data_IF_527084335375
#
_entry.id   IF_527084335375
#
_cell.length_a   1.000
_cell.length_b   1.000
_cell.length_c   1.000
_cell.angle_alpha   90.00
_cell.angle_beta   90.00
_cell.angle_gamma   90.00
#
_symmetry.space_group_name_H-M   'P 1'
#
loop_
_entity.id
_entity.type
_entity.pdbx_description
1 polymer ?
#
# COMPACT_ATOMS: atom_id res chain seq x y z
N UNK A 1 -55.63 15.54 -43.28
CA UNK A 1 -56.42 14.65 -42.00
C UNK A 1 -55.56 13.50 -41.24
N UNK A 2 -54.57 14.28 -40.97
CA UNK A 2 -54.32 13.21 -39.48
C UNK A 2 -54.95 12.97 -38.76
N UNK A 3 -55.30 11.52 -38.23
CA UNK A 3 -56.80 11.95 -37.11
C UNK A 3 -55.91 11.69 -35.28
N UNK A 4 -56.78 12.32 -34.58
CA UNK A 4 -56.24 12.96 -33.27
C UNK A 4 -56.18 11.49 -33.26
N UNK A 5 -56.44 10.28 -32.90
CA UNK A 5 -55.96 8.62 -32.31
C UNK A 5 -54.79 8.24 -33.46
N UNK A 6 -53.88 9.25 -34.57
CA UNK A 6 -52.47 8.86 -35.00
C UNK A 6 -51.53 9.49 -34.58
N UNK A 7 -51.98 10.75 -34.03
CA UNK A 7 -50.81 11.39 -33.35
C UNK A 7 -51.13 11.51 -31.82
N UNK A 8 -52.01 10.77 -31.34
CA UNK A 8 -51.62 9.88 -30.07
C UNK A 8 -50.97 8.42 -29.85
N UNK A 9 -51.55 7.90 -31.15
CA UNK A 9 -50.31 6.89 -30.96
C UNK A 9 -48.53 6.82 -30.91
N UNK A 10 -48.37 7.90 -32.15
CA UNK A 10 -47.00 8.45 -31.83
C UNK A 10 -46.57 9.03 -30.96
N UNK A 11 -47.26 10.08 -30.15
CA UNK A 11 -46.77 10.30 -28.60
C UNK A 11 -47.09 9.32 -27.51
N UNK A 12 -47.71 8.12 -27.78
CA UNK A 12 -47.06 7.07 -26.75
C UNK A 12 -46.01 5.99 -27.17
N UNK A 13 -45.69 6.10 -28.50
CA UNK A 13 -44.66 5.60 -28.79
C UNK A 13 -43.25 5.81 -28.40
N UNK A 14 -43.47 7.41 -29.01
CA UNK A 14 -42.14 8.59 -28.14
C UNK A 14 -42.04 8.54 -26.80
N UNK A 15 -43.16 8.59 -26.10
CA UNK A 15 -43.18 7.89 -24.81
C UNK A 15 -42.23 6.93 -24.30
N UNK A 16 -42.66 5.33 -24.72
CA UNK A 16 -42.33 4.00 -24.61
C UNK A 16 -40.95 3.99 -24.86
N UNK A 17 -40.57 5.05 -26.06
CA UNK A 17 -39.14 4.98 -26.45
C UNK A 17 -38.24 5.77 -25.50
N UNK A 18 -38.71 6.88 -24.80
CA UNK A 18 -38.10 7.63 -23.56
C UNK A 18 -37.96 6.49 -22.19
N UNK A 19 -38.79 6.26 -22.14
CA UNK A 19 -38.75 5.02 -20.53
C UNK A 19 -37.82 4.41 -21.24
N UNK A 20 -37.77 3.50 -22.28
CA UNK A 20 -36.28 2.56 -22.44
C UNK A 20 -35.27 3.06 -22.19
N UNK A 21 -35.16 4.13 -23.04
CA UNK A 21 -33.68 5.28 -22.85
C UNK A 21 -33.24 5.28 -21.55
N UNK A 22 -34.31 5.46 -21.05
CA UNK A 22 -34.01 6.04 -19.16
C UNK A 22 -33.53 4.89 -18.17
N UNK A 23 -34.36 3.84 -18.89
CA UNK A 23 -34.00 2.09 -18.17
C UNK A 23 -32.39 1.74 -18.52
N UNK A 24 -32.09 1.81 -19.87
CA UNK A 24 -30.69 1.77 -20.47
C UNK A 24 -29.56 2.68 -19.77
N UNK A 25 -30.07 3.54 -19.39
CA UNK A 25 -29.23 4.31 -18.77
C UNK A 25 -29.04 4.27 -17.32
N UNK A 26 -30.12 3.73 -16.40
CA UNK A 26 -30.55 3.33 -15.20
C UNK A 26 -29.45 1.90 -15.36
N UNK A 27 -29.32 1.41 -16.17
CA UNK A 27 -28.59 -0.20 -16.01
C UNK A 27 -27.48 -0.30 -16.13
N UNK A 28 -26.70 1.21 -16.88
CA UNK A 28 -25.58 1.23 -17.81
C UNK A 28 -24.99 2.28 -16.25
N UNK A 29 -25.78 3.00 -15.96
CA UNK A 29 -25.44 3.93 -14.34
C UNK A 29 -24.90 2.92 -13.14
N UNK A 30 -26.03 1.88 -13.46
CA UNK A 30 -25.89 0.76 -12.30
C UNK A 30 -24.46 -0.35 -12.52
N UNK A 31 -24.16 -0.54 -13.67
CA UNK A 31 -22.55 -1.08 -14.56
C UNK A 31 -21.32 -0.41 -14.53
N UNK A 32 -21.83 1.09 -14.28
CA UNK A 32 -20.39 1.85 -13.84
C UNK A 32 -20.62 1.39 -12.26
N UNK A 33 -19.70 -0.29 -12.33
CA UNK A 33 -19.16 -0.22 -10.84
C UNK A 33 -18.42 1.18 -10.45
N UNK A 34 -18.16 2.27 -9.64
CA UNK A 34 -17.55 2.58 -9.18
C UNK A 34 -16.54 2.39 -8.33
N UNK A 35 -15.56 2.03 -9.43
CA UNK A 35 -14.25 1.66 -8.74
C UNK A 35 -14.05 2.39 -7.82
N UNK A 36 -14.15 2.43 -6.42
CA UNK A 36 -13.59 3.08 -5.42
C UNK A 36 -12.43 2.82 -5.32
N UNK A 37 -11.47 3.72 -5.73
CA UNK A 37 -10.06 3.51 -5.68
C UNK A 37 -9.79 3.52 -3.97
N UNK A 38 -9.00 2.64 -3.42
CA UNK A 38 -9.04 2.62 -1.98
C UNK A 38 -7.95 3.36 -2.06
N UNK A 39 -7.85 4.68 -1.38
CA UNK A 39 -6.88 5.57 -1.12
C UNK A 39 -6.36 4.98 -0.36
N UNK A 40 -4.45 5.11 -0.63
CA UNK A 40 -3.64 4.55 0.81
C UNK A 40 -2.75 5.94 1.27
N UNK A 41 -2.58 5.84 2.80
CA UNK A 41 -1.70 6.64 2.17
C UNK A 41 -0.60 5.84 3.12
N UNK A 42 0.81 6.34 2.21
CA UNK A 42 2.05 6.02 2.32
C UNK A 42 3.03 6.78 3.18
N UNK A 43 3.77 6.50 3.78
CA UNK A 43 5.28 7.17 4.39
C UNK A 43 6.29 6.70 3.60
N UNK A 44 7.18 7.44 3.17
CA UNK A 44 8.36 7.48 2.67
C UNK A 44 9.86 8.02 3.78
N UNK A 45 10.75 6.84 4.24
CA UNK A 45 11.56 7.21 5.07
C UNK A 45 13.06 7.34 4.47
N UNK A 46 13.53 8.26 3.91
CA UNK A 46 14.65 8.48 2.87
C UNK A 46 16.15 8.33 4.22
N UNK A 47 16.76 8.03 3.92
CA UNK A 47 18.47 8.22 4.59
C UNK A 47 19.08 8.83 3.78
N UNK A 48 19.90 9.36 4.51
CA UNK A 48 21.04 10.34 4.12
C UNK A 48 22.39 10.23 4.41
N UNK A 49 22.30 9.48 5.33
CA UNK A 49 23.24 9.50 6.49
C UNK A 49 24.31 8.38 5.88
N UNK A 50 24.25 7.56 5.04
CA UNK A 50 24.61 6.13 4.02
C UNK A 50 24.89 6.40 2.73
N UNK A 51 26.15 6.97 2.28
CA UNK A 51 26.59 7.09 1.31
C UNK A 51 26.72 5.93 0.48
N UNK A 52 27.03 5.29 -1.05
CA UNK A 52 27.01 3.98 -1.50
C UNK A 52 28.34 3.41 -1.34
N UNK A 53 29.50 4.29 -0.98
CA UNK A 53 30.42 4.08 -1.02
C UNK A 53 30.90 3.25 0.39
N UNK A 54 30.15 3.39 1.17
CA UNK A 54 29.86 2.83 3.16
C UNK A 54 29.23 1.42 2.97
N UNK A 55 29.94 0.82 3.56
CA UNK A 55 29.53 -0.31 3.94
C UNK A 55 28.48 -0.52 5.27
N UNK A 56 28.44 0.84 6.12
CA UNK A 56 27.98 1.27 6.90
C UNK A 56 27.18 2.31 7.16
N UNK A 57 27.13 2.75 7.88
CA UNK A 57 26.28 4.18 8.04
C UNK A 57 27.28 4.95 8.58
N UNK A 58 27.33 6.55 8.38
CA UNK A 58 28.15 7.18 8.77
C UNK A 58 27.90 7.26 10.02
N UNK A 59 26.66 6.89 10.73
CA UNK A 59 25.78 7.33 12.46
C UNK A 59 24.80 6.28 12.72
N UNK A 60 25.84 5.72 13.40
CA UNK A 60 24.63 4.32 13.99
C UNK A 60 23.53 4.57 14.82
N UNK A 61 23.53 6.05 15.50
CA UNK A 61 22.45 6.69 15.78
C UNK A 61 21.36 7.06 14.76
N UNK A 62 21.87 7.17 13.72
CA UNK A 62 20.81 7.77 12.80
C UNK A 62 19.98 6.76 12.17
N UNK A 63 20.72 5.23 12.02
CA UNK A 63 20.08 3.81 12.01
C UNK A 63 19.10 3.92 13.04
N UNK A 64 19.54 3.97 13.92
CA UNK A 64 18.28 3.65 15.19
C UNK A 64 17.14 4.42 15.16
N UNK A 65 17.20 5.57 14.67
CA UNK A 65 16.19 6.60 14.80
C UNK A 65 15.72 5.92 13.49
N UNK A 66 16.23 6.29 12.49
CA UNK A 66 15.42 5.77 11.23
C UNK A 66 14.29 4.43 11.61
N UNK A 67 14.96 3.33 12.22
CA UNK A 67 13.99 2.38 12.89
C UNK A 67 13.34 2.55 14.06
N UNK A 68 12.98 3.62 14.59
CA UNK A 68 12.30 4.11 15.33
C UNK A 68 10.61 4.64 14.96
N UNK A 69 11.32 5.93 14.07
CA UNK A 69 10.61 6.04 12.81
C UNK A 69 10.23 5.29 12.35
N UNK A 70 10.33 3.96 11.54
CA UNK A 70 9.25 2.91 10.76
C UNK A 70 8.32 2.35 11.99
N UNK A 71 8.85 2.31 12.46
CA UNK A 71 8.30 1.43 13.77
C UNK A 71 7.30 2.82 14.57
N UNK A 72 7.27 3.83 14.12
CA UNK A 72 6.42 4.64 14.97
C UNK A 72 5.26 5.10 14.16
N UNK A 73 5.64 4.87 12.56
CA UNK A 73 4.31 5.37 11.90
C UNK A 73 3.95 3.60 11.12
N UNK A 74 4.31 2.48 11.14
CA UNK A 74 4.04 1.46 11.95
C UNK A 74 2.77 1.16 12.65
N UNK A 75 2.43 1.72 13.87
CA UNK A 75 2.23 1.77 14.66
C UNK A 75 0.50 2.53 14.39
N UNK A 76 0.71 3.70 13.93
CA UNK A 76 -0.10 4.99 13.99
C UNK A 76 -0.76 5.16 12.73
N UNK A 77 0.08 4.30 11.92
CA UNK A 77 -0.49 4.46 10.17
C UNK A 77 -2.10 4.17 10.24
N UNK A 78 -2.96 4.86 9.62
CA UNK A 78 -4.87 4.45 9.41
C UNK A 78 -4.60 3.30 8.42
N UNK A 79 -5.98 2.43 9.06
CA UNK A 79 -6.33 1.42 8.01
C UNK A 79 -5.17 0.65 7.51
N UNK A 80 -4.29 0.41 9.03
CA UNK A 80 -3.17 -0.63 8.26
C UNK A 80 -3.75 -2.04 9.49
N UNK A 81 -4.46 -3.11 8.50
CA UNK A 81 -4.34 -4.20 9.00
C UNK A 81 -2.83 -5.27 9.35
N UNK A 82 -2.99 -5.43 10.42
CA UNK A 82 -2.03 -6.48 10.92
C UNK A 82 -0.81 -7.01 10.40
N UNK A 83 -1.03 -7.42 9.06
CA UNK A 83 -0.74 -7.91 8.08
C UNK A 83 0.20 -7.20 6.89
N UNK A 84 0.15 -5.71 7.01
CA UNK A 84 0.61 -4.87 6.07
C UNK A 84 2.03 -4.80 6.14
N UNK A 85 3.01 -5.35 6.01
CA UNK A 85 4.17 -5.15 5.99
C UNK A 85 5.37 -3.79 5.81
N UNK A 86 6.22 -3.50 6.22
CA UNK A 86 7.14 -2.66 5.79
C UNK A 86 8.25 -2.88 5.05
N UNK A 87 8.32 -1.88 3.62
CA UNK A 87 8.90 -2.27 2.79
C UNK A 87 9.88 -1.68 3.18
N UNK A 88 11.23 -2.30 2.41
CA UNK A 88 12.63 -2.03 2.80
C UNK A 88 13.45 -2.39 1.20
N UNK A 89 13.61 -0.94 1.08
CA UNK A 89 14.78 -0.81 0.18
C UNK A 89 16.36 -0.03 0.24
N UNK A 90 17.16 -0.89 -0.91
CA UNK A 90 17.90 -0.08 -1.08
C UNK A 90 18.80 -0.35 -2.18
N UNK A 91 19.86 -0.06 -2.98
CA UNK A 91 20.07 0.39 -4.13
C UNK A 91 20.38 -1.53 -5.12
N UNK A 92 20.32 -2.40 -4.15
CA UNK A 92 20.48 -3.48 -4.52
C UNK A 92 19.19 -5.09 -3.93
N UNK A 93 18.93 -3.83 -3.12
CA UNK A 93 17.70 -4.56 -2.06
C UNK A 93 18.20 -5.72 -1.04
N UNK A 94 19.52 -6.01 -1.02
CA UNK A 94 20.43 -7.22 -0.13
C UNK A 94 21.01 -6.17 1.06
N UNK A 95 22.26 -5.51 0.82
CA UNK A 95 23.07 -5.02 1.63
C UNK A 95 22.80 -4.35 2.93
N UNK A 96 22.40 -2.94 2.56
CA UNK A 96 21.65 -1.93 3.58
C UNK A 96 20.24 -2.47 3.83
N UNK A 97 19.41 -3.37 3.27
CA UNK A 97 17.98 -4.06 3.86
C UNK A 97 18.48 -5.08 4.90
N UNK A 98 19.27 -5.85 4.41
CA UNK A 98 19.48 -6.86 5.57
C UNK A 98 20.24 -6.20 7.32
N UNK A 99 20.90 -5.15 6.76
CA UNK A 99 21.71 -4.63 8.23
C UNK A 99 20.08 -4.21 8.56
N UNK A 100 19.48 -3.12 8.11
CA UNK A 100 17.89 -2.94 8.44
C UNK A 100 17.22 -3.88 9.44
N UNK A 101 17.31 -4.68 8.50
CA UNK A 101 16.47 -5.78 8.95
C UNK A 101 16.79 -6.68 10.51
N UNK A 102 18.18 -6.77 10.56
CA UNK A 102 19.10 -7.61 11.77
C UNK A 102 19.33 -6.99 12.59
N UNK A 103 19.37 -5.23 12.35
CA UNK A 103 19.12 -4.78 13.48
C UNK A 103 17.45 -4.31 13.83
N UNK A 104 16.74 -4.60 13.50
CA UNK A 104 15.24 -4.47 13.58
C UNK A 104 15.08 -5.66 14.53
N UNK A 105 15.72 -6.81 14.16
CA UNK A 105 15.32 -8.06 14.81
C UNK A 105 16.16 -7.86 16.16
N UNK A 106 17.15 -7.88 16.04
CA UNK A 106 18.03 -7.56 17.46
C UNK A 106 17.70 -6.80 18.24
N UNK A 107 16.90 -5.41 17.81
CA UNK A 107 15.88 -4.68 18.85
C UNK A 107 15.08 -5.74 19.50
N UNK A 108 14.40 -6.22 18.62
CA UNK A 108 13.30 -6.88 18.94
C UNK A 108 13.32 -8.10 20.18
N UNK A 109 14.56 -8.57 19.67
CA UNK A 109 15.35 -9.89 20.60
C UNK A 109 15.68 -8.72 22.21
N UNK A 110 16.37 -7.60 21.81
CA UNK A 110 17.17 -7.39 23.16
C UNK A 110 15.77 -6.56 23.83
N UNK A 111 14.65 -6.13 23.94
CA UNK A 111 13.13 -6.10 24.11
C UNK A 111 12.81 -7.14 25.38
N UNK A 112 12.86 -8.41 24.36
CA UNK A 112 12.00 -9.29 25.10
C UNK A 112 12.92 -10.19 25.74
N UNK A 113 14.04 -10.59 25.32
CA UNK A 113 14.80 -11.37 25.65
C UNK A 113 16.09 -10.84 26.85
N UNK A 114 16.23 -9.59 26.13
CA UNK A 114 17.46 -8.98 27.13
C UNK A 114 18.64 -9.69 26.36
N UNK A 115 18.84 -10.62 25.61
CA UNK A 115 19.63 -10.91 24.79
C UNK A 115 19.58 -11.00 23.38
N UNK A 116 20.54 -10.83 22.46
CA UNK A 116 20.97 -10.91 21.28
C UNK A 116 21.82 -11.84 20.48
N UNK A 117 21.26 -12.26 19.65
CA UNK A 117 21.60 -13.30 18.66
C UNK A 117 21.65 -13.19 17.29
N UNK A 118 22.90 -12.21 16.80
CA UNK A 118 23.13 -11.68 15.43
C UNK A 118 23.05 -12.51 14.67
N UNK A 119 23.89 -13.80 14.65
CA UNK A 119 24.14 -14.75 13.83
C UNK A 119 22.64 -15.39 13.23
N UNK A 120 21.59 -15.85 14.49
CA UNK A 120 21.00 -16.46 14.03
C UNK A 120 19.74 -15.20 13.06
N UNK A 121 19.33 -13.83 13.49
CA UNK A 121 18.86 -12.74 13.09
C UNK A 121 19.64 -13.00 11.48
N UNK A 122 20.45 -12.57 11.30
CA UNK A 122 21.28 -12.95 9.67
C UNK A 122 20.59 -14.01 9.05
N UNK A 123 20.85 -15.32 9.51
CA UNK A 123 20.28 -16.57 9.27
C UNK A 123 18.89 -16.95 8.80
N UNK A 124 18.27 -16.35 9.47
CA UNK A 124 16.67 -15.77 9.17
C UNK A 124 16.54 -15.24 8.26
N UNK A 125 17.06 -14.16 8.14
CA UNK A 125 17.32 -13.07 6.93
C UNK A 125 17.39 -13.91 5.21
N UNK A 126 18.75 -14.75 5.98
CA UNK A 126 19.08 -15.46 4.00
C UNK A 126 18.36 -16.77 4.03
N UNK A 127 17.54 -17.45 4.49
CA UNK A 127 16.49 -18.27 4.85
C UNK A 127 15.62 -17.49 3.88
N UNK A 128 14.67 -16.40 4.44
CA UNK A 128 13.74 -16.24 3.54
C UNK A 128 14.22 -15.04 2.16
N UNK A 129 15.02 -14.24 1.90
CA UNK A 129 16.17 -14.19 0.70
C UNK A 129 16.90 -14.69 0.54
N UNK A 130 17.37 -15.43 -0.51
CA UNK A 130 18.91 -16.50 -0.56
C UNK A 130 19.63 -15.41 -1.93
N UNK A 131 20.91 -14.78 -1.23
CA UNK A 131 21.89 -14.35 -1.82
C UNK A 131 23.25 -15.23 -1.53
#
# INVERSE_FOLDING_TARGET
>A
NRTDADMQKDATKQIQKLTFMISEIMATGANQQQLEAEVRICCVIQVRMWPIENKVPLSTSGLIDMIKMARSWRKRAPDRPETKPTIVMSHNGVSRCGIFIAANVCIDQMNMDHEVDVFHAVKMIRINRPQ
#
